data_IF_506374439964
#
_entry.id   IF_506374439964
#
_cell.length_a   1.000
_cell.length_b   1.000
_cell.length_c   1.000
_cell.angle_alpha   90.00
_cell.angle_beta   90.00
_cell.angle_gamma   90.00
#
_symmetry.space_group_name_H-M   'P 1'
#
loop_
_entity.id
_entity.type
_entity.pdbx_description
1 polymer ?
#
# COMPACT_ATOMS: atom_id res chain seq x y z
N UNK A 1 4.31 -11.11 -15.44
CA UNK A 1 4.15 -12.17 -14.12
C UNK A 1 4.30 -11.31 -12.87
N UNK A 2 5.49 -10.94 -12.64
CA UNK A 2 5.43 -10.37 -10.87
C UNK A 2 5.06 -10.16 -10.81
N UNK A 3 4.78 -8.67 -11.23
CA UNK A 3 4.34 -7.10 -11.08
C UNK A 3 2.56 -7.28 -11.32
N UNK A 4 1.58 -8.28 -11.64
CA UNK A 4 0.66 -8.48 -12.00
C UNK A 4 0.01 -9.53 -10.72
N UNK A 5 0.98 -10.41 -10.25
CA UNK A 5 0.80 -11.35 -9.54
C UNK A 5 0.62 -10.54 -8.30
N UNK A 6 1.66 -9.22 -7.83
CA UNK A 6 1.71 -8.41 -6.60
C UNK A 6 0.60 -7.46 -6.63
N UNK A 7 0.24 -7.69 -7.45
CA UNK A 7 -1.01 -6.56 -7.83
C UNK A 7 -2.27 -7.25 -7.20
N UNK A 8 -2.51 -7.90 -7.79
CA UNK A 8 -3.61 -9.17 -7.69
C UNK A 8 -3.90 -9.51 -6.38
N UNK A 9 -2.82 -9.40 -5.54
CA UNK A 9 -2.89 -9.49 -3.84
C UNK A 9 -2.73 -8.65 -3.03
N UNK A 10 -2.41 -7.16 -3.81
CA UNK A 10 -2.73 -6.09 -3.27
C UNK A 10 -4.30 -5.96 -3.40
N UNK A 11 -5.18 -6.06 -4.35
CA UNK A 11 -6.33 -6.06 -5.28
C UNK A 11 -7.25 -7.09 -3.40
N UNK A 12 -6.73 -8.08 -3.86
CA UNK A 12 -6.93 -9.39 -2.74
C UNK A 12 -7.23 -8.97 -1.45
N UNK A 13 -6.25 -8.04 -0.97
CA UNK A 13 -6.26 -7.40 0.30
C UNK A 13 -7.22 -6.77 0.63
N UNK A 14 -7.62 -5.73 -0.03
CA UNK A 14 -8.48 -4.65 -0.21
C UNK A 14 -9.54 -5.72 -0.18
N UNK A 15 -9.87 -6.26 -0.98
CA UNK A 15 -11.22 -7.23 -1.08
C UNK A 15 -11.78 -7.73 0.33
N UNK A 16 -10.75 -8.21 0.82
CA UNK A 16 -10.79 -8.68 1.88
C UNK A 16 -11.14 -8.08 2.99
N UNK A 17 -10.68 -6.51 3.33
CA UNK A 17 -11.01 -5.33 4.32
C UNK A 17 -12.44 -5.33 4.06
N UNK A 18 -12.43 -5.25 2.81
CA UNK A 18 -14.23 -4.79 2.34
C UNK A 18 -15.61 -5.84 2.98
N UNK A 19 -15.00 -7.44 2.49
CA UNK A 19 -15.80 -8.28 3.19
C UNK A 19 -15.93 -7.81 4.35
N UNK A 20 -14.81 -7.17 5.18
CA UNK A 20 -15.17 -7.65 6.68
C UNK A 20 -15.67 -5.54 6.97
N UNK A 21 -16.27 -5.55 6.62
CA UNK A 21 -16.64 -3.96 6.38
C UNK A 21 -15.80 -2.70 6.58
N UNK A 22 -14.43 -3.24 6.71
CA UNK A 22 -13.60 -2.11 6.86
C UNK A 22 -13.50 -1.00 5.18
N UNK A 23 -14.44 -0.08 5.38
CA UNK A 23 -13.89 0.64 4.47
C UNK A 23 -13.29 1.77 4.10
N UNK A 24 -13.05 2.74 3.06
CA UNK A 24 -12.50 4.09 3.02
C UNK A 24 -12.87 4.66 2.35
N UNK A 25 -13.88 5.81 3.11
CA UNK A 25 -14.62 6.66 2.13
C UNK A 25 -13.69 8.44 1.97
N UNK A 26 -14.38 7.49 0.23
CA UNK A 26 -13.41 8.55 -0.99
C UNK A 26 -13.49 9.40 -0.38
N UNK A 27 -14.00 10.51 0.30
CA UNK A 27 -14.42 11.51 0.53
C UNK A 27 -12.56 12.39 1.42
N UNK A 28 -12.65 11.12 2.09
CA UNK A 28 -11.69 11.07 2.88
C UNK A 28 -10.00 10.73 2.95
N UNK A 29 -9.93 9.26 2.27
CA UNK A 29 -9.23 8.79 2.04
C UNK A 29 -8.78 8.70 0.18
N UNK A 30 -7.74 8.80 -0.06
CA UNK A 30 -7.01 7.97 -1.79
C UNK A 30 -6.86 6.77 -1.36
N UNK A 31 -7.12 5.74 -1.88
CA UNK A 31 -6.38 4.14 -1.90
C UNK A 31 -5.61 3.58 -2.94
N UNK A 32 -4.79 3.65 -3.58
CA UNK A 32 -3.88 3.42 -4.10
C UNK A 32 -3.67 1.94 -4.30
N UNK A 33 -3.76 1.24 -4.90
CA UNK A 33 -3.32 -0.02 -5.23
C UNK A 33 -2.08 -0.24 -5.95
N UNK A 34 -0.78 -1.16 -5.63
CA UNK A 34 0.38 -1.16 -6.33
C UNK A 34 1.02 -2.50 -6.26
N UNK A 35 1.52 -2.95 -6.94
CA UNK A 35 2.34 -4.03 -7.03
C UNK A 35 3.94 -4.19 -7.36
N UNK A 36 4.48 -4.01 -6.88
CA UNK A 36 5.70 -4.18 -6.91
C UNK A 36 6.67 -5.45 -7.65
N UNK A 37 6.45 -6.59 -7.81
CA UNK A 37 6.78 -7.41 -8.41
C UNK A 37 7.94 -8.21 -7.38
N UNK A 38 9.13 -8.00 -8.12
CA UNK A 38 10.64 -8.63 -7.30
C UNK A 38 11.72 -7.36 -7.28
N UNK A 39 10.89 -6.21 -7.05
CA UNK A 39 11.57 -4.70 -6.35
C UNK A 39 10.58 -4.36 -5.20
N UNK A 40 11.80 -3.44 -4.72
CA UNK A 40 11.23 -2.53 -3.10
C UNK A 40 12.63 -2.64 -2.85
N UNK A 41 12.64 -1.64 -1.26
CA UNK A 41 13.40 -1.41 -0.81
C UNK A 41 13.77 -2.25 0.70
N UNK A 42 14.94 -3.28 0.58
CA UNK A 42 15.19 -4.07 1.93
C UNK A 42 14.64 -5.64 1.44
N UNK A 43 15.11 -5.76 0.58
CA UNK A 43 14.74 -6.84 -0.33
C UNK A 43 15.94 -7.70 0.34
N UNK A 44 15.07 -9.20 0.34
CA UNK A 44 16.04 -10.13 0.62
C UNK A 44 16.62 -11.11 -0.42
N UNK A 45 18.02 -11.15 -0.31
CA UNK A 45 18.34 -12.50 -2.13
C UNK A 45 18.86 -13.76 -1.28
N UNK A 46 18.93 -15.35 -2.12
CA UNK A 46 19.48 -15.87 -1.86
C UNK A 46 18.80 -16.90 -1.16
N UNK A 47 18.98 -17.47 -0.36
CA UNK A 47 18.33 -18.66 0.44
C UNK A 47 16.98 -17.69 1.33
N UNK A 48 17.03 -16.46 1.57
CA UNK A 48 15.80 -15.96 2.10
C UNK A 48 14.94 -15.13 1.35
N UNK A 49 14.97 -15.40 -0.14
CA UNK A 49 13.85 -14.98 -0.83
C UNK A 49 12.15 -15.05 -0.53
N UNK A 50 12.30 -16.31 0.16
CA UNK A 50 11.22 -16.48 0.15
C UNK A 50 10.26 -15.43 1.53
N UNK A 51 11.35 -14.82 2.12
CA UNK A 51 11.11 -14.09 3.30
C UNK A 51 10.45 -12.31 2.43
N UNK A 52 10.62 -12.01 1.41
CA UNK A 52 9.70 -11.44 0.70
C UNK A 52 8.36 -11.02 0.30
N UNK A 53 8.19 -11.89 0.47
CA UNK A 53 6.30 -12.49 0.60
C UNK A 53 5.83 -11.69 1.41
N UNK A 54 5.59 -10.05 1.27
CA UNK A 54 5.40 -8.74 2.45
C UNK A 54 4.04 -8.12 1.61
N UNK A 55 3.01 -7.53 2.51
CA UNK A 55 2.49 -5.99 2.12
C UNK A 55 3.44 -5.02 2.85
N UNK A 56 3.23 -3.88 1.43
CA UNK A 56 3.74 -3.02 2.56
C UNK A 56 2.34 -1.66 2.45
N UNK A 57 1.79 -0.91 3.92
CA UNK A 57 0.84 -0.10 3.79
C UNK A 57 1.62 0.86 4.04
N UNK A 58 1.25 2.37 3.55
CA UNK A 58 1.88 2.99 3.92
C UNK A 58 0.59 4.72 3.89
N UNK A 59 0.72 5.17 4.88
CA UNK A 59 -0.44 6.36 5.29
C UNK A 59 0.62 7.30 5.09
N UNK A 60 -0.49 8.59 3.99
CA UNK A 60 0.21 9.48 4.19
C UNK A 60 -0.74 10.32 4.58
N UNK A 61 -0.67 11.13 5.86
CA UNK A 61 -2.01 12.21 6.04
C UNK A 61 -2.05 13.26 5.37
N UNK A 62 -2.77 14.21 4.49
CA UNK A 62 -2.96 15.02 3.97
C UNK A 62 -2.90 16.41 5.30
N UNK A 63 -1.57 16.47 4.93
CA UNK A 63 -1.37 18.03 5.73
C UNK A 63 -2.15 19.21 5.36
N UNK A 64 -3.11 19.36 6.16
CA UNK A 64 -3.28 21.06 5.48
C UNK A 64 -2.74 22.05 5.51
N UNK A 65 -2.89 23.02 4.34
CA UNK A 65 -2.33 24.08 4.00
C UNK A 65 -1.91 24.75 5.73
N UNK A 66 -0.75 24.87 5.96
CA UNK A 66 -0.15 26.17 7.05
C UNK A 66 -0.75 27.09 6.53
N UNK A 67 -1.48 27.93 7.19
CA UNK A 67 -1.97 28.83 7.00
C UNK A 67 -0.86 29.97 7.60
N UNK A 68 0.42 30.55 6.77
CA UNK A 68 0.95 31.17 7.42
C UNK A 68 0.23 32.81 7.89
N UNK A 69 0.36 32.40 9.05
CA UNK A 69 -0.23 33.93 9.81
C UNK A 69 0.42 33.50 10.87
N UNK A 70 1.64 34.06 11.14
CA UNK A 70 1.98 34.80 12.44
C UNK A 70 2.86 36.23 11.80
N UNK A 71 2.50 36.76 12.05
CA UNK A 71 3.17 38.76 12.43
C UNK A 71 3.50 39.43 11.13
#
# INVERSE_FOLDING_TARGET
YGYQLSYNRALALLNLWQSRNIEFDEKRFEVIIAGSGFYGPGRYTGPREYDNKRFLIQVIPKIGKMSQTDK
#
